data_IF_339690688648
#
_entry.id   IF_339690688648
#
_cell.length_a   1.000
_cell.length_b   1.000
_cell.length_c   1.000
_cell.angle_alpha   90.00
_cell.angle_beta   90.00
_cell.angle_gamma   90.00
#
_symmetry.space_group_name_H-M   'P 1'
#
loop_
_entity.id
_entity.type
_entity.pdbx_description
1 polymer ?
#
# COMPACT_ATOMS: atom_id res chain seq x y z
N UNK A 1 6.48 -70.38 10.41
CA UNK A 1 6.58 -68.92 9.25
C UNK A 1 6.60 -68.09 9.11
N UNK A 2 7.74 -67.42 8.38
CA UNK A 2 8.12 -65.91 8.03
C UNK A 2 7.48 -65.03 9.14
N UNK A 3 8.36 -64.41 10.22
CA UNK A 3 8.16 -63.02 10.42
C UNK A 3 8.86 -61.98 9.74
N UNK A 4 7.98 -61.71 8.66
CA UNK A 4 8.21 -60.53 7.74
C UNK A 4 8.90 -59.53 8.29
N UNK A 5 10.05 -58.82 7.99
CA UNK A 5 10.79 -57.99 8.47
C UNK A 5 10.06 -56.80 7.74
N UNK A 6 9.73 -55.92 8.31
CA UNK A 6 9.13 -54.48 7.88
C UNK A 6 10.50 -53.91 7.54
N UNK A 7 11.25 -53.76 7.17
CA UNK A 7 12.52 -53.15 6.58
C UNK A 7 12.21 -51.37 7.02
N UNK A 8 12.58 -51.13 8.53
CA UNK A 8 12.98 -49.44 8.64
C UNK A 8 14.12 -49.36 8.13
N UNK A 9 13.12 -49.26 6.44
CA UNK A 9 13.88 -48.08 6.07
C UNK A 9 14.70 -47.11 5.83
N UNK A 10 14.34 -46.43 7.55
CA UNK A 10 14.52 -45.06 7.80
C UNK A 10 14.70 -45.11 9.26
N UNK A 11 16.70 -45.22 9.45
CA UNK A 11 17.26 -44.87 10.84
C UNK A 11 17.59 -43.85 10.83
N UNK A 12 17.00 -43.17 12.04
CA UNK A 12 17.33 -41.37 12.35
C UNK A 12 19.06 -41.54 12.45
N UNK A 13 19.18 -42.23 13.41
CA UNK A 13 20.77 -42.32 13.37
C UNK A 13 21.64 -42.83 12.26
N UNK A 14 20.99 -42.73 11.16
CA UNK A 14 21.99 -42.54 9.81
C UNK A 14 22.09 -41.58 9.34
N UNK A 15 20.76 -40.91 9.60
CA UNK A 15 20.49 -38.94 9.06
C UNK A 15 21.30 -37.90 10.26
N UNK A 16 21.39 -38.52 11.05
CA UNK A 16 21.69 -37.33 12.23
C UNK A 16 23.81 -37.63 12.04
N UNK A 17 24.28 -38.53 11.75
CA UNK A 17 25.42 -38.86 11.64
C UNK A 17 26.17 -38.60 9.85
N UNK A 18 25.05 -38.30 8.71
CA UNK A 18 25.67 -37.67 7.86
C UNK A 18 24.92 -36.42 7.61
N UNK A 19 25.93 -35.12 7.73
CA UNK A 19 25.69 -33.58 7.74
C UNK A 19 24.95 -33.22 6.81
N UNK A 20 25.36 -33.96 5.08
CA UNK A 20 25.26 -33.74 4.46
C UNK A 20 23.61 -34.14 3.80
N UNK A 21 23.33 -35.69 4.73
CA UNK A 21 21.79 -36.09 4.37
C UNK A 21 20.74 -34.87 5.49
N UNK A 22 21.55 -34.68 6.53
CA UNK A 22 20.50 -33.50 7.35
C UNK A 22 20.72 -32.16 7.15
N UNK A 23 21.37 -31.38 6.18
CA UNK A 23 21.58 -30.15 5.50
C UNK A 23 20.33 -30.45 4.25
N UNK A 24 20.00 -31.52 3.62
CA UNK A 24 19.43 -31.21 2.48
C UNK A 24 17.89 -32.24 2.95
N UNK A 25 17.49 -32.53 4.00
CA UNK A 25 16.39 -32.86 4.47
C UNK A 25 15.64 -32.29 5.06
N UNK A 26 16.61 -30.69 6.03
CA UNK A 26 16.43 -29.59 6.75
C UNK A 26 15.50 -28.68 5.44
N UNK A 27 16.44 -28.48 4.72
CA UNK A 27 16.51 -27.61 3.45
C UNK A 27 15.13 -28.20 2.74
N UNK A 28 14.82 -29.35 2.63
CA UNK A 28 13.39 -29.63 1.73
C UNK A 28 12.31 -29.23 2.97
N UNK A 29 12.44 -29.87 4.35
CA UNK A 29 11.73 -29.60 4.88
C UNK A 29 11.18 -27.91 4.96
N UNK A 30 12.37 -27.11 5.18
CA UNK A 30 11.89 -25.40 5.27
C UNK A 30 11.69 -25.09 3.63
N UNK A 31 11.82 -24.95 2.68
CA UNK A 31 11.52 -25.31 1.26
C UNK A 31 9.86 -25.51 1.08
N UNK A 32 9.60 -26.77 1.70
CA UNK A 32 7.86 -26.70 1.44
C UNK A 32 7.06 -26.08 2.02
N UNK A 33 7.14 -25.11 3.51
CA UNK A 33 6.33 -23.77 3.78
C UNK A 33 6.30 -22.70 3.00
N UNK A 34 7.65 -22.53 1.98
CA UNK A 34 7.63 -21.03 1.06
C UNK A 34 6.89 -21.56 -0.19
N UNK A 35 7.02 -22.72 -0.67
CA UNK A 35 6.27 -23.39 -1.93
C UNK A 35 5.05 -23.42 -1.79
N UNK A 36 4.25 -24.08 -0.69
CA UNK A 36 3.35 -23.94 -0.40
C UNK A 36 2.25 -22.48 -0.28
N UNK A 37 3.04 -21.52 0.66
CA UNK A 37 2.39 -20.27 1.05
C UNK A 37 2.53 -18.95 0.19
N UNK A 38 3.85 -19.25 -0.76
CA UNK A 38 4.43 -18.05 -1.86
C UNK A 38 3.99 -18.81 -3.40
N UNK A 39 4.31 -19.71 -3.60
CA UNK A 39 4.22 -20.20 -5.06
C UNK A 39 2.57 -20.00 -6.00
N UNK A 40 1.71 -20.29 -4.77
CA UNK A 40 0.50 -20.08 -5.29
C UNK A 40 -0.39 -18.76 -5.77
N UNK A 41 0.46 -17.81 -4.96
CA UNK A 41 -0.20 -15.87 -5.21
C UNK A 41 0.31 -15.46 -6.26
N UNK A 42 1.07 -16.40 -7.04
CA UNK A 42 1.72 -15.69 -8.61
C UNK A 42 0.69 -16.35 -9.16
N UNK A 43 -0.05 -17.39 -8.75
CA UNK A 43 -1.04 -18.07 -10.37
C UNK A 43 -2.76 -17.59 -9.74
N UNK A 44 -2.98 -17.84 -8.60
CA UNK A 44 -4.07 -17.62 -8.35
C UNK A 44 -4.73 -16.24 -8.44
N UNK A 45 -5.38 -15.73 -9.70
CA UNK A 45 -5.95 -14.56 -10.10
C UNK A 45 -6.99 -14.07 -8.96
N UNK A 46 -7.52 -15.13 -8.51
CA UNK A 46 -8.88 -14.70 -7.52
C UNK A 46 -9.01 -14.39 -6.21
N UNK A 47 -7.19 -13.89 -5.97
CA UNK A 47 -6.55 -13.50 -4.53
C UNK A 47 -6.51 -11.73 -4.59
N UNK A 48 -7.00 -11.64 -5.74
CA UNK A 48 -6.77 -9.77 -6.34
C UNK A 48 -8.08 -9.28 -6.56
N UNK A 49 -8.72 -8.61 -6.50
CA UNK A 49 -10.17 -7.90 -6.17
C UNK A 49 -10.13 -6.91 -7.71
N UNK A 50 -10.83 -7.51 -8.70
CA UNK A 50 -11.43 -7.05 -10.12
C UNK A 50 -11.39 -5.53 -9.08
N UNK A 51 -10.90 -4.65 -9.16
CA UNK A 51 -10.77 -2.92 -9.36
C UNK A 51 -10.94 -2.29 -10.35
N UNK A 52 -12.12 -1.50 -11.16
CA UNK A 52 -11.45 -0.10 -12.09
C UNK A 52 -10.81 0.79 -11.21
N UNK A 53 -10.33 1.44 -12.38
CA UNK A 53 -9.34 2.50 -11.90
C UNK A 53 -8.21 2.37 -10.89
N UNK A 54 -7.93 1.53 -10.58
CA UNK A 54 -6.73 1.72 -10.21
C UNK A 54 -5.57 2.06 -11.44
N UNK A 55 -4.50 2.52 -11.09
CA UNK A 55 -3.46 3.63 -11.85
C UNK A 55 -1.74 3.28 -10.99
N UNK A 56 -0.92 3.43 -12.07
CA UNK A 56 0.38 3.45 -10.96
C UNK A 56 0.61 4.76 -10.32
N UNK A 57 1.30 5.17 -9.66
CA UNK A 57 1.73 6.14 -9.12
C UNK A 57 2.01 7.10 -10.01
N UNK A 58 1.64 8.51 -10.13
CA UNK A 58 2.38 9.68 -10.61
C UNK A 58 4.04 9.83 -10.12
N UNK A 59 4.58 10.49 -11.13
CA UNK A 59 6.05 10.65 -10.52
C UNK A 59 6.42 11.27 -9.44
N UNK A 60 5.68 12.21 -9.17
CA UNK A 60 6.19 13.22 -7.49
C UNK A 60 5.24 12.18 -6.63
N UNK A 61 3.46 11.45 -6.99
CA UNK A 61 3.53 10.53 -6.12
C UNK A 61 4.64 9.58 -5.39
N UNK A 62 5.06 8.86 -6.70
CA UNK A 62 6.09 8.01 -6.07
C UNK A 62 7.14 8.61 -5.73
N UNK A 63 7.87 9.55 -5.75
CA UNK A 63 9.02 10.52 -5.10
C UNK A 63 8.71 10.62 -3.72
N UNK A 64 6.83 10.78 -3.04
CA UNK A 64 6.42 11.06 -2.24
C UNK A 64 6.37 9.73 -1.43
N UNK A 65 6.03 8.57 -2.25
CA UNK A 65 6.05 7.49 -0.97
C UNK A 65 7.73 7.01 -0.98
N UNK A 66 8.68 7.24 -1.31
CA UNK A 66 9.98 6.74 -1.54
C UNK A 66 10.61 7.70 -0.08
N UNK A 67 10.29 9.13 -0.03
CA UNK A 67 10.37 9.95 1.46
C UNK A 67 9.22 9.31 2.39
N UNK A 68 8.37 8.65 2.06
CA UNK A 68 7.47 7.76 3.09
C UNK A 68 8.32 6.54 3.46
N UNK A 69 9.12 5.89 2.80
CA UNK A 69 9.89 4.46 3.43
C UNK A 69 11.37 5.37 3.78
N UNK A 70 11.81 6.35 3.14
CA UNK A 70 12.97 6.64 3.86
C UNK A 70 12.78 7.49 5.15
N UNK A 71 11.68 8.15 5.80
CA UNK A 71 11.76 8.74 7.20
C UNK A 71 10.88 7.31 7.78
N UNK A 72 11.29 6.45 7.57
CA UNK A 72 10.06 5.34 8.34
C UNK A 72 8.99 5.41 8.97
N UNK A 73 8.10 6.11 8.19
CA UNK A 73 6.38 6.65 8.73
C UNK A 73 5.86 5.26 8.75
N UNK A 74 6.03 4.17 8.01
CA UNK A 74 5.56 2.54 8.09
C UNK A 74 6.11 1.65 9.51
N UNK A 75 6.72 2.64 10.37
CA UNK A 75 7.30 2.36 11.30
C UNK A 75 5.88 2.38 12.61
N UNK A 76 5.29 3.40 12.14
CA UNK A 76 4.24 3.86 13.21
C UNK A 76 2.53 4.19 12.48
N UNK A 77 2.61 4.07 11.31
CA UNK A 77 1.29 4.52 10.33
C UNK A 77 1.39 2.67 9.43
N UNK A 78 0.09 2.29 9.63
CA UNK A 78 -0.30 1.18 8.55
C UNK A 78 -1.07 1.78 7.63
N UNK A 79 -1.03 0.70 6.39
CA UNK A 79 -2.02 1.29 4.98
C UNK A 79 -2.12 -0.32 4.75
N UNK A 80 -3.35 -0.50 5.94
CA UNK A 80 -4.04 -1.52 5.72
C UNK A 80 -5.43 -1.78 6.75
N UNK A 81 -6.40 -1.62 6.25
CA UNK A 81 -7.80 -1.47 7.27
C UNK A 81 -8.32 -2.69 6.70
N UNK A 82 -8.08 -3.28 8.21
CA UNK A 82 -9.16 -4.61 8.33
C UNK A 82 -10.40 -4.78 8.37
N UNK A 83 -10.95 -5.94 7.98
CA UNK A 83 -12.48 -6.08 7.89
C UNK A 83 -13.27 -6.03 8.87
N UNK A 84 -12.99 -5.18 9.41
CA UNK A 84 -13.91 -5.21 11.23
C UNK A 84 -14.47 -4.08 10.84
N UNK A 85 -16.39 -3.91 11.76
CA UNK A 85 -16.60 -2.68 11.46
C UNK A 85 -16.00 -1.36 12.26
N UNK A 86 -15.50 -1.95 13.58
CA UNK A 86 -14.76 -0.78 14.16
C UNK A 86 -13.72 -0.61 13.34
N UNK A 87 -12.64 -0.77 12.36
CA UNK A 87 -11.79 -0.35 11.84
C UNK A 87 -12.68 0.29 10.63
N UNK A 88 -13.64 -0.08 9.93
CA UNK A 88 -14.40 0.70 8.44
C UNK A 88 -15.28 1.89 9.24
N UNK A 89 -15.46 2.32 10.43
CA UNK A 89 -16.11 3.27 11.32
C UNK A 89 -15.28 4.38 11.66
N UNK A 90 -14.07 4.07 11.25
CA UNK A 90 -12.69 4.61 11.51
C UNK A 90 -12.14 5.17 10.46
N UNK A 91 -11.67 4.07 9.58
CA UNK A 91 -10.64 4.11 8.44
C UNK A 91 -11.57 4.16 7.31
N UNK A 92 -12.80 4.09 7.18
CA UNK A 92 -13.50 3.68 5.74
C UNK A 92 -13.19 2.57 5.71
N UNK A 93 -13.44 2.12 4.10
CA UNK A 93 -14.02 0.46 3.55
C UNK A 93 -12.45 0.03 4.39
N UNK A 94 -12.50 -1.34 4.54
CA UNK A 94 -11.75 -2.45 4.48
C UNK A 94 -10.80 -2.72 3.28
N UNK A 95 -9.14 -2.50 3.36
CA UNK A 95 -8.43 -2.30 2.17
C UNK A 95 -8.34 -3.75 1.46
N UNK A 96 -8.14 -3.26 0.21
CA UNK A 96 -8.45 -4.50 -0.70
C UNK A 96 -7.09 -5.03 -1.64
N UNK A 97 -6.89 -5.91 -1.50
CA UNK A 97 -5.31 -6.28 -2.23
C UNK A 97 -5.17 -5.73 -3.98
N UNK A 98 -5.55 -5.50 -4.42
CA UNK A 98 -5.68 -4.68 -5.33
C UNK A 98 -5.37 -3.27 -5.77
N UNK A 99 -5.91 -2.66 -4.22
CA UNK A 99 -5.21 -1.38 -3.97
C UNK A 99 -3.70 -1.27 -3.92
N UNK A 100 -2.88 -2.28 -3.30
CA UNK A 100 -1.48 -2.80 -3.21
C UNK A 100 -0.93 -3.26 -4.26
N UNK A 101 -1.62 -3.54 -5.41
CA UNK A 101 -0.84 -4.22 -6.55
C UNK A 101 0.69 -3.51 -7.45
N UNK A 102 0.72 -2.32 -6.85
CA UNK A 102 1.88 -1.65 -7.36
C UNK A 102 2.75 -1.31 -6.62
N UNK A 103 2.57 -1.72 -5.31
CA UNK A 103 3.30 -1.07 -4.21
C UNK A 103 4.66 -2.37 -4.36
N UNK A 104 5.75 -1.11 -4.87
CA UNK A 104 7.31 -2.03 -4.36
C UNK A 104 8.03 -1.34 -3.43
N UNK A 105 8.08 -1.91 -2.04
CA UNK A 105 7.83 -2.89 -1.23
C UNK A 105 6.08 -2.58 -0.83
N UNK A 106 5.60 -3.61 -0.71
CA UNK A 106 3.62 -3.14 0.13
C UNK A 106 4.18 -2.13 1.22
N UNK A 107 3.30 -1.74 1.67
CA UNK A 107 2.99 -0.63 2.49
C UNK A 107 2.29 -1.00 3.48
N UNK A 108 2.10 -2.31 3.98
CA UNK A 108 0.97 -2.81 5.09
C UNK A 108 1.81 -2.65 6.00
N UNK A 109 0.73 -1.61 7.58
CA UNK A 109 1.80 -1.81 8.60
C UNK A 109 1.94 -3.15 9.57
N UNK A 110 2.84 -3.06 10.25
CA UNK A 110 3.03 -4.16 11.24
C UNK A 110 2.74 -3.84 12.70
N UNK A 111 2.62 -2.33 13.05
CA UNK A 111 2.41 -1.60 14.46
C UNK A 111 1.33 -0.37 13.78
N UNK A 112 0.68 0.20 15.01
CA UNK A 112 0.04 1.93 14.73
C UNK A 112 0.19 2.74 16.10
N UNK A 113 1.37 3.29 16.14
CA UNK A 113 1.44 4.30 17.08
C UNK A 113 0.07 5.68 16.69
N UNK A 114 0.91 5.72 15.37
CA UNK A 114 -0.50 6.54 14.64
C UNK A 114 -1.72 5.90 13.94
N UNK A 115 -2.25 6.86 13.47
CA UNK A 115 -3.66 5.77 13.23
C UNK A 115 -3.08 5.42 11.58
N UNK A 116 -4.05 4.89 10.94
CA UNK A 116 -3.91 3.92 9.64
C UNK A 116 -4.19 4.93 8.70
N UNK A 117 -3.50 5.15 7.37
CA UNK A 117 -3.17 5.92 6.54
C UNK A 117 -3.83 5.36 4.89
N UNK A 118 -4.20 4.13 5.19
CA UNK A 118 -4.78 3.98 3.97
C UNK A 118 -5.56 4.85 2.87
N UNK A 119 -6.63 5.26 3.92
CA UNK A 119 -7.64 6.28 3.19
C UNK A 119 -7.97 7.86 3.53
N UNK A 120 -6.19 8.08 3.69
CA UNK A 120 -6.11 9.48 3.86
C UNK A 120 -6.32 10.12 3.12
N UNK A 121 -6.53 10.56 1.94
CA UNK A 121 -6.58 11.02 0.73
C UNK A 121 -8.31 11.71 0.81
N UNK A 122 -7.90 13.26 0.88
CA UNK A 122 -9.11 14.33 0.93
C UNK A 122 -9.86 14.20 2.20
N UNK A 123 -8.99 13.47 3.02
CA UNK A 123 -9.81 13.43 4.29
C UNK A 123 -9.42 15.13 5.06
N UNK A 124 -7.51 15.38 4.56
CA UNK A 124 -7.13 16.41 5.31
C UNK A 124 -7.08 17.60 4.19
N UNK A 125 -6.28 18.59 4.17
CA UNK A 125 -6.37 19.76 3.53
C UNK A 125 -4.92 19.82 3.14
N UNK A 126 -3.96 20.06 2.15
CA UNK A 126 -2.80 20.27 1.86
C UNK A 126 -2.40 21.04 3.42
N UNK A 127 -2.67 22.04 3.68
CA UNK A 127 -2.25 23.42 4.43
C UNK A 127 -2.22 22.45 6.32
N UNK A 128 -3.03 21.07 6.20
CA UNK A 128 -3.17 20.80 7.65
C UNK A 128 -1.86 19.70 7.49
N UNK A 129 -1.87 18.78 6.68
CA UNK A 129 -0.58 17.76 6.40
C UNK A 129 0.83 18.59 6.52
N UNK A 130 0.56 19.96 5.82
CA UNK A 130 2.26 20.68 6.40
C UNK A 130 2.08 21.02 7.45
N UNK A 131 1.04 21.53 8.12
CA UNK A 131 1.50 22.07 9.55
C UNK A 131 1.43 20.84 10.44
N UNK A 132 1.00 20.20 10.10
CA UNK A 132 0.95 18.54 10.92
C UNK A 132 2.44 17.90 10.64
N UNK A 133 2.91 17.93 9.67
CA UNK A 133 4.23 17.21 9.41
C UNK A 133 5.53 18.01 9.82
N UNK A 134 5.34 19.71 9.61
CA UNK A 134 6.33 20.60 10.27
C UNK A 134 6.36 20.74 12.25
N UNK A 135 5.01 20.60 12.45
CA UNK A 135 5.21 20.47 14.24
C UNK A 135 3.69 19.69 14.39
N UNK A 136 3.36 18.44 14.81
CA UNK A 136 2.62 17.52 14.58
C UNK A 136 1.87 18.14 16.31
N UNK A 137 2.31 18.59 16.91
CA UNK A 137 1.72 19.08 18.04
C UNK A 137 1.00 20.32 18.07
N UNK A 138 1.66 20.89 17.50
CA UNK A 138 0.92 22.22 16.82
C UNK A 138 -1.17 22.41 16.21
N UNK A 139 -1.07 20.77 15.78
CA UNK A 139 -2.33 21.27 15.19
C UNK A 139 -2.98 19.87 16.11
N UNK A 140 -2.15 18.85 16.82
CA UNK A 140 -2.63 17.68 17.48
C UNK A 140 -1.64 17.75 19.01
N UNK A 141 -2.36 18.61 19.76
CA UNK A 141 -1.83 18.56 20.99
C UNK A 141 -0.67 17.50 21.63
N UNK A 142 -1.48 16.34 21.88
CA UNK A 142 -1.11 14.69 22.31
C UNK A 142 -0.25 14.10 21.17
N UNK A 143 -0.07 14.75 20.55
CA UNK A 143 0.83 13.97 19.09
C UNK A 143 2.35 13.26 19.52
N UNK A 144 2.45 12.31 19.49
CA UNK A 144 3.76 11.64 19.90
C UNK A 144 4.84 11.67 18.41
N UNK A 145 4.07 11.85 17.26
CA UNK A 145 4.74 11.98 15.75
C UNK A 145 6.11 13.06 16.37
N UNK A 146 7.17 12.85 15.20
CA UNK A 146 8.41 13.18 15.33
C UNK A 146 8.23 14.14 14.22
N UNK A 147 8.38 15.59 14.69
CA UNK A 147 8.63 17.14 13.49
C UNK A 147 9.17 16.70 12.28
N UNK A 148 8.87 16.58 10.86
CA UNK A 148 9.52 16.82 9.99
C UNK A 148 9.49 18.11 9.06
N UNK A 149 9.68 18.99 9.57
CA UNK A 149 9.70 20.51 8.83
C UNK A 149 11.02 20.59 8.22
N UNK A 150 11.98 19.70 8.21
CA UNK A 150 13.01 19.88 7.36
C UNK A 150 12.78 19.53 5.43
N UNK A 151 11.22 18.80 5.62
CA UNK A 151 10.98 18.24 4.28
C UNK A 151 10.62 19.62 3.57
N UNK A 152 10.09 20.67 4.27
CA UNK A 152 9.62 22.17 3.95
C UNK A 152 10.83 22.85 3.26
N UNK A 153 12.12 22.49 4.23
CA UNK A 153 13.23 23.13 3.72
C UNK A 153 13.86 22.38 2.13
N UNK A 154 13.73 21.62 2.23
CA UNK A 154 14.68 20.81 1.34
C UNK A 154 13.94 20.40 -0.12
N UNK A 155 15.25 20.83 -1.14
CA UNK A 155 14.34 20.61 -2.72
C UNK A 155 14.31 19.27 -2.87
N UNK A 156 12.89 19.33 -3.67
CA UNK A 156 13.28 17.79 -4.60
C UNK A 156 14.28 17.06 -5.37
N UNK A 157 15.08 16.59 -4.84
CA UNK A 157 16.29 16.12 -5.75
C UNK A 157 15.75 14.28 -6.31
N UNK A 158 14.99 14.34 -7.13
CA UNK A 158 14.65 12.85 -7.51
C UNK A 158 15.49 12.23 -8.24
N UNK A 159 16.88 12.81 -9.04
CA UNK A 159 17.24 12.24 -9.97
C UNK A 159 16.92 12.46 -10.94
N UNK A 160 17.09 11.26 -11.27
CA UNK A 160 16.53 10.11 -12.80
C UNK A 160 15.12 9.56 -12.48
N UNK A 161 13.79 10.10 -12.63
CA UNK A 161 12.76 9.51 -12.30
C UNK A 161 12.62 8.52 -13.93
N UNK A 162 12.79 8.17 -14.54
CA UNK A 162 12.86 7.33 -15.98
C UNK A 162 13.83 6.50 -15.22
N UNK A 163 14.74 6.15 -14.26
CA UNK A 163 14.83 5.22 -13.82
C UNK A 163 14.22 4.32 -13.09
N UNK A 164 13.58 5.19 -12.33
CA UNK A 164 12.71 4.91 -11.33
C UNK A 164 11.31 4.37 -12.32
N UNK A 165 10.76 4.56 -12.73
CA UNK A 165 9.94 3.99 -13.62
C UNK A 165 10.11 3.24 -14.22
N UNK A 166 11.00 3.29 -14.62
CA UNK A 166 11.60 1.96 -15.84
C UNK A 166 11.94 0.71 -14.79
N UNK A 167 12.49 1.16 -13.78
CA UNK A 167 12.33 -0.22 -12.72
C UNK A 167 11.33 -0.93 -12.24
N UNK A 168 9.89 -0.28 -12.12
CA UNK A 168 8.57 -0.15 -11.99
C UNK A 168 7.91 -0.96 -12.91
N UNK A 169 8.42 -0.60 -14.67
CA UNK A 169 7.94 -1.02 -15.23
C UNK A 169 8.45 -2.61 -15.84
N UNK A 170 9.84 -3.00 -15.39
CA UNK A 170 10.15 -4.02 -15.41
C UNK A 170 9.12 -5.25 -14.38
N UNK A 171 9.40 -4.62 -13.46
CA UNK A 171 8.00 -5.00 -11.97
C UNK A 171 7.30 -5.55 -12.50
N UNK A 172 6.67 -5.07 -13.85
CA UNK A 172 5.19 -5.39 -14.15
C UNK A 172 4.20 -4.32 -14.22
N UNK A 173 4.51 -3.01 -13.21
CA UNK A 173 4.02 -1.93 -13.39
C UNK A 173 3.60 -1.02 -14.57
N UNK A 174 2.04 -0.87 -15.20
CA UNK A 174 2.09 -0.24 -16.48
C UNK A 174 2.35 0.74 -16.86
N UNK A 175 3.56 1.19 -16.78
CA UNK A 175 3.89 2.86 -16.96
C UNK A 175 4.42 2.47 -18.90
N UNK A 176 3.74 3.56 -19.39
CA UNK A 176 3.87 3.56 -20.93
C UNK A 176 5.13 4.12 -21.07
N UNK A 177 6.14 3.97 -22.22
CA UNK A 177 7.05 4.42 -22.82
C UNK A 177 6.94 6.38 -22.82
N UNK A 178 5.82 6.91 -23.09
CA UNK A 178 5.22 8.13 -22.31
C UNK A 178 5.13 8.59 -21.48
N UNK A 179 5.31 7.62 -20.24
CA UNK A 179 5.18 8.19 -18.90
C UNK A 179 6.71 8.02 -18.22
N UNK A 180 7.53 7.46 -19.22
CA UNK A 180 8.84 6.93 -18.38
C UNK A 180 9.37 8.61 -19.12
N UNK A 181 9.23 8.70 -20.64
CA UNK A 181 10.05 9.70 -21.16
C UNK A 181 9.54 11.11 -20.60
N UNK A 182 8.01 11.14 -20.47
CA UNK A 182 7.54 12.63 -19.21
C UNK A 182 7.70 12.33 -17.85
N UNK A 183 8.52 11.36 -17.52
CA UNK A 183 8.87 11.23 -15.91
C UNK A 183 9.10 11.88 -15.19
N UNK A 184 10.52 13.41 -15.22
CA UNK A 184 10.79 14.55 -14.88
C UNK A 184 9.74 15.99 -15.23
N UNK A 185 9.24 15.88 -16.59
CA UNK A 185 8.47 16.87 -16.24
C UNK A 185 7.17 16.87 -15.71
N UNK A 186 7.02 15.80 -15.61
CA UNK A 186 5.42 15.19 -14.88
C UNK A 186 5.19 15.57 -13.30
N UNK A 187 6.75 15.39 -12.74
CA UNK A 187 6.77 15.88 -11.56
C UNK A 187 6.31 17.60 -11.13
N UNK A 188 6.82 18.24 -12.29
CA UNK A 188 7.14 19.83 -12.11
C UNK A 188 5.20 19.86 -12.78
N UNK A 189 4.83 19.23 -13.79
CA UNK A 189 3.65 19.62 -14.54
C UNK A 189 2.80 19.25 -12.99
N UNK A 190 2.53 18.41 -12.50
CA UNK A 190 1.69 17.89 -10.99
C UNK A 190 2.04 19.08 -9.87
N UNK A 191 3.21 19.06 -9.50
CA UNK A 191 3.04 20.41 -8.69
C UNK A 191 3.11 21.96 -8.77
N UNK A 192 3.21 22.36 -10.18
CA UNK A 192 3.19 23.53 -10.17
C UNK A 192 1.49 24.11 -11.23
N UNK A 193 0.88 24.62 -10.71
CA UNK A 193 -0.31 24.65 -11.34
C UNK A 193 -0.37 25.78 -12.28
N UNK A 194 0.33 26.35 -12.45
CA UNK A 194 0.68 27.24 -13.72
C UNK A 194 1.75 26.25 -14.78
N UNK A 195 2.36 25.85 -14.42
CA UNK A 195 2.91 24.74 -15.87
C UNK A 195 2.35 24.55 -16.37
N UNK A 196 0.71 24.14 -16.40
CA UNK A 196 -0.25 23.79 -17.54
C UNK A 196 0.30 21.94 -16.99
N UNK A 197 -1.01 21.20 -16.58
CA UNK A 197 -1.28 19.81 -16.61
C UNK A 197 -0.71 19.19 -18.04
N UNK A 198 -0.82 19.13 -18.85
CA UNK A 198 -0.25 18.52 -20.27
C UNK A 198 -0.92 18.11 -20.26
N UNK A 199 -0.24 16.41 -20.66
CA UNK A 199 -1.42 15.03 -20.87
C UNK A 199 -1.22 14.42 -19.75
N UNK A 200 -0.85 14.81 -18.20
CA UNK A 200 -1.09 14.27 -17.07
C UNK A 200 -1.69 13.61 -16.69
N UNK A 201 -3.31 14.31 -16.28
CA UNK A 201 -4.38 14.19 -15.95
C UNK A 201 -5.13 12.87 -16.97
N UNK A 202 -4.20 12.85 -18.51
CA UNK A 202 -4.74 11.62 -19.26
C UNK A 202 -3.82 10.66 -18.79
N UNK A 203 -2.74 10.26 -19.01
CA UNK A 203 -2.14 9.58 -18.78
C UNK A 203 -1.83 9.11 -17.05
N UNK A 204 -2.57 10.02 -15.64
CA UNK A 204 -2.69 9.44 -14.59
C UNK A 204 -4.41 10.19 -14.58
N UNK A 205 -5.49 9.52 -14.23
CA UNK A 205 -6.59 9.76 -14.22
C UNK A 205 -6.54 9.94 -12.52
N UNK A 206 -7.68 10.79 -12.25
CA UNK A 206 -7.23 11.31 -10.42
C UNK A 206 -6.18 11.90 -10.02
N UNK A 207 -5.08 12.08 -10.47
CA UNK A 207 -3.78 12.65 -10.41
C UNK A 207 -4.38 14.50 -9.62
N UNK A 208 -3.89 14.94 -8.88
CA UNK A 208 -4.04 15.94 -8.53
C UNK A 208 -2.77 16.99 -8.71
N UNK A 209 -3.44 18.07 -9.63
CA UNK A 209 -2.40 19.09 -10.03
C UNK A 209 -2.42 20.43 -8.84
N UNK A 210 -1.59 20.80 -8.04
CA UNK A 210 -1.85 21.71 -7.61
C UNK A 210 -0.27 22.04 -6.78
N UNK A 211 -0.55 23.21 -5.82
CA UNK A 211 0.40 23.84 -5.05
C UNK A 211 0.10 22.93 -3.78
N UNK A 212 1.07 22.08 -3.19
CA UNK A 212 1.32 21.32 -2.06
C UNK A 212 1.06 21.39 -0.98
N UNK A 213 2.41 22.35 -1.08
CA UNK A 213 3.47 22.63 0.45
C UNK A 213 2.94 24.63 0.44
N UNK A 214 2.50 25.24 -0.42
CA UNK A 214 2.48 26.11 -0.39
C UNK A 214 3.40 27.29 -0.57
N UNK A 215 4.49 26.78 -1.44
CA UNK A 215 5.81 27.94 -1.70
C UNK A 215 5.73 27.07 -3.58
N UNK A 216 4.88 28.10 -4.28
CA UNK A 216 5.16 27.64 -6.02
C UNK A 216 6.50 27.91 -6.14
N UNK A 217 7.29 28.45 -5.78
CA UNK A 217 8.86 29.11 -6.16
C UNK A 217 9.91 27.91 -6.39
N UNK A 218 9.67 26.59 -5.91
CA UNK A 218 10.22 25.20 -6.06
C UNK A 218 9.02 24.20 -5.32
N UNK A 219 10.18 22.91 -5.86
CA UNK A 219 9.11 21.61 -5.30
C UNK A 219 10.10 21.15 -4.35
N UNK A 220 9.46 20.55 -2.94
CA UNK A 220 10.22 20.12 -1.88
C UNK A 220 10.05 18.84 -1.69
N UNK A 221 10.65 18.24 -0.63
CA UNK A 221 10.17 16.81 -0.26
C UNK A 221 8.96 17.11 0.73
N UNK A 222 8.14 18.08 0.60
CA UNK A 222 6.94 18.16 1.13
C UNK A 222 5.76 17.86 0.59
N UNK A 223 5.96 18.70 -1.01
CA UNK A 223 5.17 18.48 -2.16
C UNK A 223 4.64 17.29 -2.45
N UNK A 224 5.97 16.42 -2.47
CA UNK A 224 5.94 14.99 -2.97
C UNK A 224 5.14 14.14 -1.63
N UNK A 225 5.16 14.50 -0.10
CA UNK A 225 5.20 13.45 0.54
C UNK A 225 3.79 13.65 0.59
N UNK A 226 3.06 15.37 0.76
CA UNK A 226 1.68 15.68 0.34
C UNK A 226 1.20 14.79 -0.71
N UNK A 227 1.37 15.09 -1.81
CA UNK A 227 0.98 14.14 -3.18
C UNK A 227 0.84 12.95 -2.62
N UNK A 228 1.47 11.94 -2.49
CA UNK A 228 1.82 11.01 -2.15
C UNK A 228 0.40 10.78 -0.77
N UNK A 229 0.52 11.34 0.19
CA UNK A 229 -1.00 10.86 1.19
C UNK A 229 -2.30 11.06 0.41
N UNK A 230 -2.54 12.52 -0.17
CA UNK A 230 -3.32 12.48 -0.88
C UNK A 230 -3.65 11.56 -1.97
N UNK A 231 -3.36 11.09 -2.39
CA UNK A 231 -3.84 10.05 -3.51
C UNK A 231 -4.10 8.69 -2.65
N UNK A 232 -3.51 8.41 -0.97
CA UNK A 232 -3.89 6.89 -1.12
C UNK A 232 -5.74 7.22 -0.43
N UNK A 233 -6.14 5.59 -0.86
CA UNK A 233 -7.42 5.43 -0.69
C UNK A 233 -8.35 5.80 -1.60
N UNK A 234 -7.87 6.75 -2.75
CA UNK A 234 -8.67 7.58 -3.47
C UNK A 234 -9.30 7.24 -4.80
N UNK A 235 -8.15 5.65 -5.61
CA UNK A 235 -8.42 5.35 -6.81
C UNK A 235 -9.52 4.35 -7.10
N UNK A 236 -9.75 3.52 -5.85
CA UNK A 236 -10.48 2.92 -5.79
C UNK A 236 -12.38 2.86 -5.56
N UNK A 237 -13.07 2.61 -6.39
CA UNK A 237 -14.15 2.80 -6.03
C UNK A 237 -14.97 1.60 -5.12
N UNK A 238 -14.70 1.83 -3.76
CA UNK A 238 -14.61 0.65 -3.09
C UNK A 238 -16.43 0.67 -2.86
N UNK A 239 -17.40 1.23 -3.09
CA UNK A 239 -18.49 0.83 -2.80
C UNK A 239 -19.07 -0.51 -3.76
N UNK A 240 -18.18 -0.22 -5.21
CA UNK A 240 -18.74 -1.52 -6.50
C UNK A 240 -17.73 -2.90 -6.03
N UNK A 241 -17.00 -2.63 -5.46
CA UNK A 241 -16.09 -3.46 -4.96
C UNK A 241 -16.71 -4.21 -3.58
N UNK A 242 -17.44 -3.72 -2.43
CA UNK A 242 -17.79 -4.49 -1.51
C UNK A 242 -18.34 -6.07 -1.62
N UNK A 243 -17.98 -6.57 -0.78
CA UNK A 243 -17.36 -8.25 -0.93
C UNK A 243 -19.09 -9.04 -0.93
N UNK A 244 -18.78 -9.93 -1.47
CA UNK A 244 -20.07 -10.78 -1.52
C UNK A 244 -20.44 -11.25 -0.12
N UNK A 245 -20.73 -10.47 1.20
CA UNK A 245 -21.23 -10.68 2.39
C UNK A 245 -23.11 -11.96 1.75
N UNK A 246 -22.81 -12.40 1.18
CA UNK A 246 -24.00 -13.55 1.77
C UNK A 246 -22.98 -14.10 2.94
N UNK A 247 -23.75 -13.48 4.08
CA UNK A 247 -23.43 -14.61 5.39
C UNK A 247 -23.95 -15.70 5.18
N UNK A 248 -23.60 -16.57 5.04
CA UNK A 248 -24.44 -17.96 5.01
C UNK A 248 -25.51 -18.24 5.78
N UNK A 249 -26.55 -17.73 5.57
CA UNK A 249 -27.65 -17.71 6.34
C UNK A 249 -28.13 -19.30 6.15
N UNK A 250 -28.00 -20.34 6.86
CA UNK A 250 -28.54 -21.35 6.68
C UNK A 250 -30.05 -21.62 6.66
N UNK A 251 -30.37 -22.28 5.62
CA UNK A 251 -31.95 -22.22 4.84
C UNK A 251 -32.84 -22.42 5.18
N UNK A 252 -32.29 -22.52 7.10
CA UNK A 252 -33.53 -22.30 8.10
C UNK A 252 -33.54 -21.76 9.16
N UNK A 253 -32.81 -21.02 8.82
CA UNK A 253 -32.36 -19.56 9.99
C UNK A 253 -34.05 -18.75 9.83
N UNK A 254 -34.59 -18.75 10.94
CA UNK A 254 -35.96 -18.26 11.46
C UNK A 254 -35.25 -16.42 11.20
N UNK A 255 -36.79 -15.71 10.20
CA UNK A 255 -36.69 -14.32 9.80
C UNK A 255 -36.80 -13.61 11.68
N UNK A 256 -35.40 -12.79 11.70
CA UNK A 256 -35.53 -12.02 12.75
C UNK A 256 -36.67 -10.70 12.00
N UNK A 257 -37.57 -10.33 12.81
CA UNK A 257 -38.39 -9.19 11.91
C UNK A 257 -37.65 -8.09 12.38
N UNK A 258 -37.60 -7.14 11.37
CA UNK A 258 -37.03 -5.78 11.33
C UNK A 258 -37.59 -4.88 12.59
N UNK A 259 -36.85 -4.20 13.14
CA UNK A 259 -37.37 -3.61 14.65
C UNK A 259 -37.71 -1.90 13.98
N UNK A 260 -38.86 -1.97 13.95
CA UNK A 260 -39.47 -0.73 13.27
C UNK A 260 -39.28 0.57 14.51
N UNK A 261 -38.25 1.47 14.72
CA UNK A 261 -37.87 2.19 15.19
C UNK A 261 -38.31 3.51 14.50
N UNK A 262 -39.54 3.99 15.11
CA UNK A 262 -40.39 4.98 15.50
C UNK A 262 -39.21 6.26 16.09
N UNK A 263 -39.15 7.66 15.40
CA UNK A 263 -38.46 8.17 15.88
C UNK A 263 -40.01 8.78 17.28
N UNK A 264 -38.68 9.56 18.55
CA UNK A 264 -39.17 10.59 19.17
C UNK A 264 -37.82 10.46 19.96
#
# INVERSE_FOLDING_TARGET
MANEQVEKRFSHKKLERNVTALGFFALVAVAIGGIVEIAPLFWIDSTVEKVEGMRPYTPLELAGRNIYIREGCYTCHSQMIRPFRDEVERYGHYSLAAESMYDHPFQWGSKRTGPDLARVGGRYSDEWHRAHLIDPRSVVPESIMPPYAFLAERELKVGDMQADLKALYRLGVPYTKADIEAANDDIRAQADPDAGAGDLATRYPKAQVRDFDGDPTRITEMDALIAYLQMLGTLVDVEKAAPQEQAHVPADAPAVPAATGSAQ
#
